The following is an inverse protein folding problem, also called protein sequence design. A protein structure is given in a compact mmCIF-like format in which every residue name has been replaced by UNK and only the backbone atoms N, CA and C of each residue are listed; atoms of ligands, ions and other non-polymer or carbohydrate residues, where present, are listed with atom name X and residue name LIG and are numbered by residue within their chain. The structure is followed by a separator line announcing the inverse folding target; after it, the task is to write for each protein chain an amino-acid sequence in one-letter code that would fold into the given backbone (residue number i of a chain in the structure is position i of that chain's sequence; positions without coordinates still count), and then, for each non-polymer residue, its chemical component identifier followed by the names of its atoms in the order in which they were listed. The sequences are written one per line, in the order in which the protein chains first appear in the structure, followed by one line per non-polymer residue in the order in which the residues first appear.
data_IF_775388636514
#
_entry.id   IF_775388636514
#
_cell.length_a   1.000
_cell.length_b   1.000
_cell.length_c   1.000
_cell.angle_alpha   90.00
_cell.angle_beta   90.00
_cell.angle_gamma   90.00
#
_symmetry.space_group_name_H-M   'P 1'
#
loop_
_entity.id
_entity.type
_entity.pdbx_description
1 polymer ?
#
# COMPACT_ATOMS: atom_id res chain seq x y z
N UNK A 1 15.05 18.95 1.39
CA UNK A 1 13.49 19.18 1.18
C UNK A 1 12.96 18.79 0.50
N UNK A 2 12.64 17.44 -0.07
CA UNK A 2 12.20 17.15 -1.68
C UNK A 2 10.51 17.59 -1.65
N UNK A 3 10.15 18.84 -1.83
CA UNK A 3 8.28 19.03 -1.89
C UNK A 3 8.11 18.20 -3.04
N UNK A 4 7.55 16.81 -2.93
CA UNK A 4 7.12 15.88 -3.49
C UNK A 4 5.42 16.12 -3.66
N UNK A 5 4.58 17.11 -4.60
CA UNK A 5 3.54 17.10 -4.90
C UNK A 5 2.87 16.04 -5.23
N UNK A 6 1.72 15.38 -4.02
CA UNK A 6 1.16 13.99 -5.14
C UNK A 6 0.60 14.03 -5.96
N UNK A 7 1.07 13.05 -7.16
CA UNK A 7 0.64 13.24 -8.60
C UNK A 7 -0.67 13.16 -8.61
N UNK A 8 -1.30 14.32 -9.19
CA UNK A 8 -2.74 14.51 -9.63
C UNK A 8 -2.45 13.56 -10.78
N UNK A 9 -3.90 12.85 -11.05
CA UNK A 9 -4.58 12.16 -11.96
C UNK A 9 -4.49 12.73 -13.20
N UNK A 10 -5.40 13.86 -13.44
CA UNK A 10 -5.63 14.75 -14.49
C UNK A 10 -4.47 15.09 -15.04
N UNK A 11 -3.29 15.16 -14.69
CA UNK A 11 -1.87 15.96 -14.96
C UNK A 11 -1.01 14.70 -15.59
N UNK A 12 -1.44 13.53 -15.46
CA UNK A 12 -0.68 12.34 -15.84
C UNK A 12 -1.38 12.01 -17.42
N UNK A 13 -2.39 12.58 -17.41
CA UNK A 13 -3.10 11.26 -18.51
C UNK A 13 -3.76 10.04 -18.36
N UNK A 14 -3.38 9.61 -17.13
CA UNK A 14 -3.78 8.44 -16.83
C UNK A 14 -5.46 8.30 -16.13
N UNK A 15 -5.99 7.44 -17.53
CA UNK A 15 -7.67 6.99 -16.95
C UNK A 15 -7.60 6.05 -16.57
N UNK A 16 -7.80 6.40 -15.21
CA UNK A 16 -8.60 4.89 -13.97
C UNK A 16 -9.55 3.97 -14.73
N UNK A 17 -8.96 3.02 -14.50
CA UNK A 17 -9.09 1.51 -15.54
C UNK A 17 -10.38 1.09 -14.25
N UNK A 18 -11.67 1.71 -14.32
CA UNK A 18 -13.24 1.20 -13.17
C UNK A 18 -12.60 -0.45 -12.96
N UNK A 19 -12.58 -1.03 -14.23
CA UNK A 19 -12.02 -2.67 -13.52
C UNK A 19 -11.63 -2.54 -12.46
N UNK A 20 -10.41 -2.24 -12.00
CA UNK A 20 -9.54 -2.04 -11.07
C UNK A 20 -9.78 -1.35 -9.79
N UNK A 21 -11.29 -0.75 -9.56
CA UNK A 21 -11.43 0.00 -8.79
C UNK A 21 -10.68 1.19 -8.20
N UNK A 22 -9.59 1.90 -9.09
CA UNK A 22 -8.50 2.75 -8.53
C UNK A 22 -9.31 3.95 -8.21
N UNK A 23 -8.66 4.47 -6.85
CA UNK A 23 -9.15 5.72 -6.42
C UNK A 23 -7.57 6.34 -5.71
N UNK A 24 -6.70 7.22 -6.16
CA UNK A 24 -6.08 7.95 -6.17
C UNK A 24 -5.95 8.58 -5.24
N UNK A 25 -5.33 8.18 -3.82
CA UNK A 25 -5.24 9.36 -3.04
C UNK A 25 -4.33 10.55 -3.31
N UNK A 26 -4.87 12.04 -3.01
CA UNK A 26 -4.20 12.99 -3.02
C UNK A 26 -4.16 14.15 -2.44
N UNK A 27 -4.90 14.00 -1.00
CA UNK A 27 -4.77 14.25 -0.47
C UNK A 27 -3.57 15.11 0.51
N UNK A 28 -2.63 14.99 0.69
CA UNK A 28 -1.42 15.24 1.47
C UNK A 28 -1.47 15.63 3.02
N UNK A 29 -2.76 15.75 3.59
CA UNK A 29 -2.42 15.80 5.31
C UNK A 29 -2.96 14.42 5.61
N UNK A 30 -3.74 13.66 4.81
CA UNK A 30 -4.10 12.34 4.75
C UNK A 30 -2.92 11.45 4.83
N UNK A 31 -1.79 11.69 3.34
CA UNK A 31 -0.69 11.08 2.78
C UNK A 31 0.27 11.16 4.80
N UNK A 32 0.51 12.15 4.67
CA UNK A 32 0.90 12.61 5.79
C UNK A 32 0.64 12.05 7.17
N UNK A 33 -0.64 11.76 7.68
CA UNK A 33 -1.00 11.10 8.72
C UNK A 33 -0.58 9.62 8.31
N UNK A 34 -0.76 9.03 7.31
CA UNK A 34 -0.71 7.63 7.25
C UNK A 34 0.81 7.32 7.38
N UNK A 35 1.71 8.21 6.65
CA UNK A 35 3.53 7.93 7.13
C UNK A 35 3.53 8.21 8.09
N UNK A 36 3.00 9.30 9.30
CA UNK A 36 3.86 9.36 10.63
C UNK A 36 2.86 7.84 11.25
N UNK A 37 1.64 7.11 10.91
CA UNK A 37 1.09 6.32 11.62
C UNK A 37 2.03 5.18 11.56
N UNK A 38 2.35 4.82 10.05
CA UNK A 38 3.39 3.45 9.95
C UNK A 38 4.70 3.98 10.85
N UNK A 39 5.65 5.35 10.70
CA UNK A 39 6.68 5.82 11.72
C UNK A 39 7.60 4.84 11.05
N UNK A 40 8.13 4.85 9.35
CA UNK A 40 8.94 4.18 9.04
C UNK A 40 10.01 4.11 10.36
N UNK A 41 11.31 2.82 10.04
CA UNK A 41 12.09 2.78 10.88
C UNK A 41 13.32 1.98 10.41
N UNK A 42 14.84 2.33 10.39
CA UNK A 42 15.68 1.38 9.99
C UNK A 42 15.61 0.22 10.23
N UNK A 43 15.62 -0.84 8.68
CA UNK A 43 15.74 -1.77 9.08
C UNK A 43 14.07 -2.92 9.02
N UNK A 44 12.81 -1.69 9.12
CA UNK A 44 11.71 -2.31 8.77
C UNK A 44 11.28 -2.80 7.26
N UNK A 45 10.63 -3.98 7.65
CA UNK A 45 10.19 -4.63 6.51
C UNK A 45 8.66 -4.27 5.76
N UNK A 46 9.05 -3.33 4.80
CA UNK A 46 7.72 -2.22 4.61
C UNK A 46 7.37 -2.64 3.25
N UNK A 47 5.87 -3.44 3.23
CA UNK A 47 5.04 -3.46 1.82
C UNK A 47 4.33 -2.77 1.91
N UNK A 48 3.85 -2.10 0.69
CA UNK A 48 2.39 -1.61 -0.05
C UNK A 48 2.12 -1.87 -1.06
N UNK A 49 0.57 -2.11 -0.99
CA UNK A 49 -0.08 -2.93 -1.90
C UNK A 49 -1.12 -1.75 -2.52
N UNK A 50 -0.90 -1.92 -4.77
CA UNK A 50 -1.56 -1.02 -4.66
C UNK A 50 -1.10 0.31 -4.94
N UNK A 51 0.48 0.70 -5.04
CA UNK A 51 0.95 2.29 -4.87
C UNK A 51 0.58 3.21 -6.13
N UNK A 52 -0.66 2.61 -6.89
CA UNK A 52 -1.26 3.01 -7.71
C UNK A 52 0.13 4.29 -8.47
N UNK A 53 -0.27 5.79 -8.76
CA UNK A 53 0.44 6.58 -8.66
C UNK A 53 1.76 7.18 -8.06
N UNK A 54 2.06 6.33 -6.76
CA UNK A 54 3.07 6.46 -5.84
C UNK A 54 2.31 6.99 -4.70
N UNK A 55 1.23 7.71 -5.05
CA UNK A 55 1.28 8.71 -3.36
C UNK A 55 1.65 8.73 -2.29
N UNK A 56 1.29 7.11 -1.87
CA UNK A 56 1.94 7.07 -0.62
C UNK A 56 3.21 6.32 -0.94
N UNK A 57 3.90 5.81 -1.90
CA UNK A 57 5.07 4.87 -2.39
C UNK A 57 6.07 6.14 -2.05
N UNK A 58 5.83 7.39 -2.69
CA UNK A 58 7.00 8.21 -2.82
C UNK A 58 7.11 8.54 -1.50
N UNK A 59 6.54 9.32 -0.54
CA UNK A 59 6.76 10.03 1.06
C UNK A 59 7.73 8.62 1.66
N UNK A 60 6.90 7.34 1.40
CA UNK A 60 7.41 6.06 2.39
C UNK A 60 8.88 5.93 2.16
N UNK A 61 8.90 5.72 0.91
CA UNK A 61 10.46 5.54 0.64
C UNK A 61 11.49 6.45 1.16
N UNK A 62 11.09 7.88 1.03
CA UNK A 62 11.89 8.78 1.44
C UNK A 62 12.55 8.66 2.97
N UNK A 63 11.55 7.68 4.02
CA UNK A 63 11.96 7.48 5.25
C UNK A 63 11.89 6.08 5.28
N UNK A 64 12.31 5.22 4.40
CA UNK A 64 12.63 3.70 4.32
C UNK A 64 14.01 3.29 3.59
N UNK A 65 14.83 2.31 4.65
CA UNK A 65 15.58 1.76 3.55
C UNK A 65 15.48 0.94 2.46
N UNK A 66 14.16 0.44 2.81
CA UNK A 66 13.83 -0.53 1.20
C UNK A 66 12.32 -0.76 1.41
N UNK A 67 11.13 -0.55 0.19
CA UNK A 67 9.76 -0.37 -0.08
C UNK A 67 10.06 -1.73 -1.08
N UNK A 68 9.08 -2.76 -0.78
CA UNK A 68 9.05 -3.74 -1.34
C UNK A 68 7.02 -2.86 -1.78
N UNK A 69 6.66 -2.72 -3.02
CA UNK A 69 5.46 -2.94 -3.51
C UNK A 69 4.75 -3.70 -4.48
N UNK A 70 3.34 -4.07 -4.24
CA UNK A 70 2.72 -5.09 -5.12
C UNK A 70 1.59 -4.16 -5.63
N UNK A 71 1.90 -4.60 -7.12
CA UNK A 71 0.94 -3.86 -8.30
C UNK A 71 0.78 -4.89 -9.11
N UNK A 72 -0.81 -4.77 -9.36
CA UNK A 72 -1.58 -5.67 -10.44
C UNK A 72 -1.55 -4.78 -12.01
N UNK A 73 -1.34 -3.71 -11.84
CA UNK A 73 -1.14 -2.99 -13.18
C UNK A 73 -0.30 -2.44 -13.67
N UNK A 74 0.37 -3.89 -14.42
CA UNK A 74 1.72 -3.05 -14.70
C UNK A 74 2.14 -2.04 -15.70
N UNK A 75 1.53 -1.27 -16.15
CA UNK A 75 1.69 0.14 -16.81
C UNK A 75 1.68 0.95 -15.81
N UNK A 76 1.26 1.10 -14.28
CA UNK A 76 1.62 1.64 -13.09
C UNK A 76 2.43 0.99 -12.61
N UNK A 77 3.08 -0.15 -12.49
CA UNK A 77 4.18 -0.84 -11.83
C UNK A 77 5.43 0.09 -12.72
N UNK A 78 5.07 -0.14 -13.68
CA UNK A 78 6.70 0.12 -15.17
C UNK A 78 6.99 2.19 -14.87
N UNK A 79 5.71 2.42 -14.37
CA UNK A 79 6.14 3.89 -14.21
C UNK A 79 6.66 4.08 -12.36
N UNK A 80 6.84 3.71 -11.43
CA UNK A 80 7.01 3.85 -10.32
C UNK A 80 8.35 4.43 -9.82
N UNK A 81 9.27 3.70 -10.78
CA UNK A 81 10.64 4.50 -10.05
C UNK A 81 10.80 5.59 -11.01
N UNK A 82 10.41 6.41 -11.85
CA UNK A 82 9.97 7.92 -12.55
C UNK A 82 9.57 8.78 -11.47
N UNK A 83 8.29 7.74 -10.23
CA UNK A 83 7.69 8.68 -9.56
C UNK A 83 8.27 9.22 -8.31
N UNK A 84 9.26 8.20 -7.54
CA UNK A 84 9.20 8.47 -6.29
C UNK A 84 10.98 9.15 -6.18
N UNK A 85 11.10 9.27 -4.71
CA UNK A 85 12.77 9.51 -4.64
C UNK A 85 13.18 8.14 -4.55
N UNK A 86 14.53 7.94 -4.52
CA UNK A 86 15.39 6.63 -4.33
C UNK A 86 14.64 5.58 -5.00
N UNK A 87 14.46 5.02 -6.12
CA UNK A 87 13.99 4.16 -6.77
C UNK A 87 14.88 3.02 -6.32
N UNK A 88 16.35 2.96 -6.41
CA UNK A 88 16.81 2.09 -6.06
C UNK A 88 17.21 1.23 -4.70
N UNK A 89 16.01 1.94 -3.95
CA UNK A 89 15.22 1.44 -2.42
C UNK A 89 14.06 0.53 -3.25
N UNK A 90 13.54 0.87 -4.08
CA UNK A 90 12.00 0.31 -4.50
C UNK A 90 12.05 -1.40 -5.05
N UNK A 91 11.54 -2.06 -4.63
CA UNK A 91 11.36 -3.58 -4.97
C UNK A 91 9.79 -3.67 -5.54
N UNK A 92 9.68 -3.71 -6.64
CA UNK A 92 8.39 -3.89 -7.60
C UNK A 92 8.01 -5.36 -7.94
N UNK A 93 6.80 -6.11 -7.28
CA UNK A 93 6.18 -7.18 -7.47
C UNK A 93 4.71 -6.96 -8.49
N UNK A 94 4.88 -7.24 -9.40
CA UNK A 94 3.57 -6.98 -10.38
C UNK A 94 2.87 -8.32 -10.24
N UNK A 95 2.18 -8.45 -9.28
CA UNK A 95 1.15 -9.53 -8.93
C UNK A 95 -0.35 -9.21 -8.28
N UNK A 96 -1.37 -9.87 -8.46
CA UNK A 96 -2.25 -10.01 -7.69
C UNK A 96 -2.38 -9.91 -6.34
N UNK A 97 -2.51 -8.90 -5.54
CA UNK A 97 -2.22 -9.30 -4.07
C UNK A 97 -3.10 -10.17 -3.32
N UNK A 98 -4.23 -10.53 -3.72
CA UNK A 98 -5.09 -11.37 -3.11
C UNK A 98 -4.82 -13.02 -3.49
N UNK A 99 -3.96 -13.48 -4.12
CA UNK A 99 -2.97 -14.60 -4.47
C UNK A 99 -1.71 -14.57 -4.76
N UNK A 100 -0.84 -13.21 -4.03
CA UNK A 100 0.45 -13.19 -3.64
C UNK A 100 0.74 -14.38 -1.88
N UNK A 101 1.72 -14.83 -2.53
CA UNK A 101 2.00 -14.92 -0.95
C UNK A 101 2.69 -14.20 -0.08
N UNK A 102 2.35 -13.36 0.52
CA UNK A 102 3.34 -12.80 1.44
C UNK A 102 4.20 -13.06 2.00
N UNK A 103 4.36 -14.70 2.33
CA UNK A 103 5.30 -14.99 3.53
C UNK A 103 6.53 -15.21 2.76
N UNK A 104 6.82 -15.05 1.30
CA UNK A 104 8.05 -14.91 0.09
C UNK A 104 8.77 -13.60 0.47
N UNK A 105 7.99 -12.31 1.40
CA UNK A 105 8.32 -11.26 1.17
C UNK A 105 9.01 -10.86 2.90
N UNK A 106 9.36 -12.18 3.66
CA UNK A 106 9.56 -11.99 5.12
C UNK A 106 11.06 -11.84 4.67
N UNK A 107 11.88 -10.96 5.22
CA UNK A 107 13.27 -10.79 4.92
C UNK A 107 13.59 -11.37 6.56
N UNK A 108 14.83 -11.99 6.51
CA UNK A 108 15.88 -12.62 7.73
C UNK A 108 15.04 -12.25 9.15
N UNK A 109 14.14 -12.68 8.61
CA UNK A 109 12.91 -13.24 10.06
C UNK A 109 12.09 -11.70 10.18
N UNK A 110 12.24 -10.73 9.81
CA UNK A 110 12.33 -9.36 10.22
C UNK A 110 10.15 -9.31 9.25
N UNK A 111 9.47 -9.44 10.43
CA UNK A 111 7.97 -9.15 10.50
C UNK A 111 8.05 -8.23 9.21
N UNK A 112 6.63 -8.05 8.33
CA UNK A 112 5.91 -7.52 7.54
C UNK A 112 5.41 -6.26 8.26
N UNK A 113 5.55 -5.18 7.73
CA UNK A 113 4.32 -3.74 7.57
C UNK A 113 3.88 -3.87 6.50
N UNK A 114 2.78 -3.74 6.89
CA UNK A 114 1.69 -3.59 5.33
C UNK A 114 0.92 -2.71 5.31
N UNK A 115 0.95 -1.49 3.98
CA UNK A 115 0.78 -0.26 4.31
C UNK A 115 -0.19 -0.34 2.52
N UNK A 116 -0.82 0.72 2.70
CA UNK A 116 -2.26 0.66 1.38
C UNK A 116 -3.08 1.33 1.06
N UNK A 117 -3.79 2.27 0.14
CA UNK A 117 -4.88 2.98 -0.37
C UNK A 117 -5.77 1.97 -0.87
N UNK A 118 -6.35 0.90 -0.25
CA UNK A 118 -7.04 -0.30 -0.84
C UNK A 118 -8.07 0.14 -1.37
N UNK A 119 -8.49 -0.53 -3.11
CA UNK A 119 -9.92 -0.13 -3.61
C UNK A 119 -10.55 -1.08 -3.12
N UNK A 120 -11.84 -0.47 -2.82
CA UNK A 120 -13.54 -1.20 -2.33
C UNK A 120 -13.61 -2.52 -2.55
N UNK A 121 -13.46 -2.87 -3.26
CA UNK A 121 -13.64 -4.12 -3.79
C UNK A 121 -12.94 -4.98 -4.00
N UNK A 122 -11.79 -4.78 -3.71
CA UNK A 122 -10.58 -6.03 -2.87
C UNK A 122 -10.20 -5.97 -1.32
N UNK A 123 -10.90 -4.80 -0.80
CA UNK A 123 -10.13 -4.76 0.65
C UNK A 123 -10.76 -6.04 1.42
N UNK A 124 -11.86 -6.50 1.49
CA UNK A 124 -12.24 -7.22 2.40
C UNK A 124 -11.67 -8.32 2.21
N UNK A 125 -11.68 -9.05 0.95
CA UNK A 125 -10.86 -10.33 0.65
C UNK A 125 -9.51 -10.53 1.16
N UNK A 126 -9.05 -8.92 0.96
CA UNK A 126 -7.30 -8.99 0.94
C UNK A 126 -6.93 -8.80 2.24
N UNK A 127 -8.10 -8.30 3.23
CA UNK A 127 -7.80 -8.29 4.29
C UNK A 127 -7.62 -9.50 4.99
N UNK A 128 -8.55 -10.20 4.63
CA UNK A 128 -8.71 -11.82 5.13
C UNK A 128 -7.32 -12.83 4.87
N UNK A 129 -7.19 -12.30 3.39
CA UNK A 129 -6.05 -13.35 2.73
C UNK A 129 -4.41 -12.90 3.85
N UNK A 130 -4.64 -11.25 4.15
CA UNK A 130 -3.30 -11.16 4.89
C UNK A 130 -3.37 -11.96 6.61
N UNK A 131 -4.70 -12.16 6.85
CA UNK A 131 -4.90 -12.12 8.20
C UNK A 131 -3.87 -14.15 8.24
N UNK A 132 -4.09 -14.48 7.40
CA UNK A 132 -3.41 -16.13 7.21
C UNK A 132 -1.85 -15.79 7.43
N UNK A 133 -1.40 -14.54 7.03
CA UNK A 133 0.14 -14.51 7.78
C UNK A 133 0.41 -13.70 8.72
N UNK A 134 -0.71 -13.74 9.84
CA UNK A 134 -0.41 -12.65 11.21
C UNK A 134 0.47 -13.23 11.80
N UNK A 135 0.85 -14.38 11.53
CA UNK A 135 2.14 -14.21 12.52
C UNK A 135 3.54 -13.87 11.74
N UNK A 136 3.67 -13.31 10.60
CA UNK A 136 4.69 -12.65 10.00
C UNK A 136 4.28 -11.39 9.54
N UNK A 137 3.07 -10.58 9.62
CA UNK A 137 2.52 -9.05 10.35
C UNK A 137 2.99 -8.92 11.27
N UNK A 138 3.72 -7.66 11.49
CA UNK A 138 3.95 -6.44 12.96
C UNK A 138 2.40 -5.58 13.10
N UNK A 139 2.53 -5.03 11.53
CA UNK A 139 1.09 -4.06 11.64
C UNK A 139 0.71 -4.26 10.50
N UNK A 140 -0.51 -3.44 10.16
CA UNK A 140 -1.30 -3.23 9.30
C UNK A 140 -1.87 -1.55 8.76
N UNK A 141 -1.62 -0.91 8.38
CA UNK A 141 -1.95 0.41 7.99
C UNK A 141 -2.71 0.60 6.62
N UNK A 142 -3.71 0.53 6.85
CA UNK A 142 -4.87 1.11 5.48
C UNK A 142 -5.89 1.91 5.89
N UNK A 143 -5.97 2.74 4.62
CA UNK A 143 -7.48 3.84 4.54
C UNK A 143 -8.35 2.45 3.81
N UNK A 144 -10.03 2.51 4.71
CA UNK A 144 -10.72 1.73 4.06
C UNK A 144 -11.57 2.73 3.98
N UNK A 145 -12.85 2.47 2.88
CA UNK A 145 -14.08 3.68 3.31
C UNK A 145 -14.65 2.82 4.50
N UNK A 146 -15.40 3.84 5.05
CA UNK A 146 -16.35 4.06 6.29
C UNK A 146 -17.39 2.86 6.70
N UNK A 147 -18.27 2.88 5.48
CA UNK A 147 -19.16 1.52 5.29
C UNK A 147 -18.39 0.75 5.54
N UNK A 148 -17.39 -0.51 4.94
CA UNK A 148 -16.66 -1.70 4.93
C UNK A 148 -15.59 -1.52 6.27
N UNK A 149 -15.46 -0.30 7.27
CA UNK A 149 -15.12 -0.79 8.62
C UNK A 149 -16.16 -1.06 9.44
N UNK A 150 -17.45 -0.35 9.54
CA UNK A 150 -18.31 -0.42 9.74
C UNK A 150 -19.06 -1.95 9.57
N UNK A 151 -18.92 -2.81 8.40
CA UNK A 151 -19.23 -3.61 8.50
C UNK A 151 -17.92 -5.09 9.23
N UNK A 152 -16.90 -4.56 9.34
CA UNK A 152 -15.70 -5.34 10.04
C UNK A 152 -15.88 -5.46 11.39
N UNK A 153 -16.54 -4.60 12.36
CA UNK A 153 -16.36 -4.16 13.23
C UNK A 153 -18.16 -5.14 13.88
N UNK A 154 -19.08 -5.09 12.95
CA UNK A 154 -19.95 -5.69 13.45
C UNK A 154 -19.69 -7.22 13.38
N UNK A 155 -19.14 -7.83 12.63
CA UNK A 155 -18.57 -9.13 12.39
C UNK A 155 -17.81 -10.15 13.61
N UNK A 156 -16.81 -8.46 13.70
CA UNK A 156 -15.42 -8.94 15.11
C UNK A 156 -16.34 -9.05 16.10
N UNK A 157 -17.40 -7.95 16.60
CA UNK A 157 -18.34 -8.61 17.96
C UNK A 157 -18.91 -9.08 17.81
N UNK A 158 -19.47 -9.69 16.78
CA UNK A 158 -20.35 -11.22 16.80
C UNK A 158 -19.39 -12.56 17.00
N UNK A 159 -18.39 -12.21 17.16
CA UNK A 159 -17.15 -13.67 17.10
C UNK A 159 -16.81 -13.37 18.63
N UNK A 160 -17.30 -12.41 20.13
CA UNK A 160 -17.32 -12.79 20.81
C UNK A 160 -18.42 -13.17 21.92
#
# INVERSE_FOLDING_TARGET
MYQINALNPKDEGHKARKRFGQNFLHDQRVIAKIVRSVSPRTGDNIVEIGPGLAALTSPLIGECDALTVVELDRDLAAGLPERVPHPERLTIIEADALKYDFSELVKDGRPLRVVGNLPYNISTPLLFHLLEFGSKVKDMHFMLQKVLLNRIQKNMDACR
#
